data_IF_521484551601
#
_entry.id   IF_521484551601
#
_cell.length_a   1.000
_cell.length_b   1.000
_cell.length_c   1.000
_cell.angle_alpha   90.00
_cell.angle_beta   90.00
_cell.angle_gamma   90.00
#
_symmetry.space_group_name_H-M   'P 1'
#
loop_
_entity.id
_entity.type
_entity.pdbx_description
1 polymer ?
#
# COMPACT_ATOMS: atom_id res chain seq x y z
N UNK A 1 0.54 -11.41 27.86
CA UNK A 1 -0.18 -11.39 26.91
C UNK A 1 0.74 -11.25 25.61
N UNK A 2 0.87 -12.50 24.92
CA UNK A 2 1.99 -13.15 23.81
C UNK A 2 1.54 -12.30 22.37
N UNK A 3 1.79 -11.24 22.32
CA UNK A 3 1.06 -10.38 20.41
C UNK A 3 1.88 -10.31 20.05
N UNK A 4 3.35 -9.92 20.69
CA UNK A 4 4.01 -9.10 19.63
C UNK A 4 4.32 -9.70 18.36
N UNK A 5 4.32 -11.24 18.39
CA UNK A 5 4.28 -12.23 17.06
C UNK A 5 3.30 -11.96 15.66
N UNK A 6 2.04 -11.23 16.08
CA UNK A 6 1.16 -11.63 15.46
C UNK A 6 0.73 -10.11 14.73
N UNK A 7 1.24 -8.79 15.36
CA UNK A 7 1.15 -7.43 14.98
C UNK A 7 2.39 -7.22 13.88
N UNK A 8 3.80 -8.00 14.15
CA UNK A 8 4.72 -7.81 13.25
C UNK A 8 4.35 -8.66 11.79
N UNK A 9 3.62 -9.58 12.12
CA UNK A 9 3.39 -10.84 10.55
C UNK A 9 1.83 -9.65 9.89
N UNK A 10 0.99 -9.42 10.54
CA UNK A 10 0.06 -8.33 9.71
C UNK A 10 0.75 -7.38 9.16
N UNK A 11 1.77 -6.81 10.05
CA UNK A 11 2.48 -5.58 9.01
C UNK A 11 2.89 -5.93 7.80
N UNK A 12 3.85 -6.82 7.90
CA UNK A 12 4.76 -7.87 7.25
C UNK A 12 3.84 -7.93 5.90
N UNK A 13 2.78 -8.52 5.66
CA UNK A 13 1.75 -8.59 5.07
C UNK A 13 1.15 -7.28 3.72
N UNK A 14 1.03 -6.31 4.98
CA UNK A 14 0.61 -5.00 4.53
C UNK A 14 1.42 -4.32 3.90
N UNK A 15 2.95 -4.24 4.66
CA UNK A 15 4.10 -3.79 3.65
C UNK A 15 4.51 -4.71 2.16
N UNK A 16 4.24 -6.04 2.08
CA UNK A 16 4.47 -6.63 0.71
C UNK A 16 3.30 -6.51 0.28
N UNK A 17 2.36 -6.19 0.56
CA UNK A 17 1.09 -5.99 -0.25
C UNK A 17 1.12 -4.31 -1.23
N UNK A 18 1.60 -3.49 -0.18
CA UNK A 18 1.58 -2.20 -0.62
C UNK A 18 3.29 -2.37 -1.52
N UNK A 19 4.15 -3.40 -1.50
CA UNK A 19 5.33 -3.36 -2.69
C UNK A 19 4.62 -3.63 -3.70
N UNK A 20 3.84 -4.70 -3.71
CA UNK A 20 3.18 -5.63 -4.83
C UNK A 20 2.24 -4.29 -5.83
N UNK A 21 1.65 -4.00 -5.13
CA UNK A 21 1.04 -2.52 -5.44
C UNK A 21 1.44 -1.36 -6.87
N UNK A 22 3.01 -1.00 -5.44
CA UNK A 22 3.98 0.08 -5.84
C UNK A 22 4.36 -0.56 -7.38
N UNK A 23 5.30 -1.77 -7.20
CA UNK A 23 5.78 -2.71 -8.67
C UNK A 23 4.73 -2.53 -9.69
N UNK A 24 3.03 -3.49 -9.69
CA UNK A 24 2.20 -3.61 -10.67
C UNK A 24 2.24 -2.07 -11.40
N UNK A 25 2.13 -0.95 -10.45
CA UNK A 25 2.25 0.57 -11.24
C UNK A 25 3.21 0.92 -11.87
N UNK A 26 4.29 0.29 -11.41
CA UNK A 26 5.34 0.40 -11.93
C UNK A 26 5.40 0.00 -13.57
N UNK A 27 5.25 -1.34 -13.19
CA UNK A 27 5.14 -2.22 -14.58
C UNK A 27 4.14 -1.80 -15.40
N UNK A 28 2.79 -1.34 -15.10
CA UNK A 28 1.91 -0.38 -16.20
C UNK A 28 2.43 0.66 -16.30
N UNK A 29 3.00 1.29 -15.76
CA UNK A 29 3.36 2.74 -16.34
C UNK A 29 4.39 2.67 -17.38
N UNK A 30 5.21 1.92 -17.29
CA UNK A 30 6.40 1.96 -17.83
C UNK A 30 6.75 1.13 -18.54
N UNK A 31 6.38 -0.38 -18.40
CA UNK A 31 6.99 -1.62 -18.86
C UNK A 31 5.83 -2.43 -19.94
N UNK A 32 4.47 -2.20 -19.44
CA UNK A 32 3.21 -2.45 -19.88
C UNK A 32 3.28 -2.60 -21.52
N UNK A 33 3.01 -3.21 -22.26
CA UNK A 33 2.24 -2.64 -23.77
C UNK A 33 1.04 -2.62 -23.81
N UNK A 34 0.10 -2.83 -22.77
CA UNK A 34 -1.49 -2.70 -23.09
C UNK A 34 -1.52 -0.45 -23.34
N UNK A 35 -2.36 -0.77 -24.01
CA UNK A 35 -2.85 0.59 -24.72
C UNK A 35 -4.16 0.59 -24.36
N UNK A 36 -4.42 1.37 -24.17
CA UNK A 36 -5.75 2.20 -23.14
C UNK A 36 -6.00 3.79 -23.43
N UNK A 37 -5.65 4.00 -25.17
CA UNK A 37 -5.77 5.56 -25.03
C UNK A 37 -4.54 6.41 -24.73
N UNK A 38 -4.84 7.62 -25.17
CA UNK A 38 -4.26 8.70 -24.80
C UNK A 38 -5.01 9.57 -23.60
N UNK A 39 -4.82 10.25 -22.34
CA UNK A 39 -5.16 11.37 -21.86
C UNK A 39 -4.49 11.75 -21.49
N UNK A 40 -4.77 13.14 -21.89
CA UNK A 40 -3.91 14.65 -20.95
C UNK A 40 -1.95 14.55 -21.95
N UNK A 41 -2.58 13.97 -23.19
CA UNK A 41 -1.19 13.68 -24.37
C UNK A 41 -0.66 12.59 -23.75
N UNK A 42 -1.04 11.77 -22.92
CA UNK A 42 -0.09 10.66 -22.05
C UNK A 42 -0.61 9.31 -22.29
N UNK A 43 -0.32 8.27 -22.31
CA UNK A 43 -0.84 6.87 -22.29
C UNK A 43 -1.48 7.19 -21.07
N UNK A 44 -2.98 6.37 -21.38
CA UNK A 44 -3.60 6.01 -19.47
C UNK A 44 -3.09 5.01 -18.70
N UNK A 45 -2.53 4.19 -19.68
CA UNK A 45 -1.58 3.70 -18.68
C UNK A 45 -0.58 4.01 -17.83
N UNK A 46 0.39 5.39 -18.51
CA UNK A 46 1.14 6.08 -17.62
C UNK A 46 0.66 6.59 -16.39
N UNK A 47 -0.88 6.85 -16.40
CA UNK A 47 -1.27 7.39 -15.45
C UNK A 47 -2.16 6.58 -13.96
N UNK A 48 -2.24 5.59 -14.51
CA UNK A 48 -2.94 4.01 -14.22
C UNK A 48 -1.63 3.93 -12.97
N UNK A 49 -0.19 3.65 -13.98
CA UNK A 49 0.98 3.40 -13.52
C UNK A 49 1.30 4.34 -11.83
N UNK A 50 1.28 5.77 -12.26
CA UNK A 50 1.39 6.60 -11.32
C UNK A 50 0.35 6.31 -10.02
N UNK A 51 -1.19 6.27 -10.57
CA UNK A 51 -1.96 5.97 -9.65
C UNK A 51 -2.07 4.76 -8.20
N UNK A 52 -1.45 3.66 -9.30
CA UNK A 52 -1.06 2.43 -8.69
C UNK A 52 0.36 2.36 -7.31
N UNK A 53 1.25 3.51 -7.98
CA UNK A 53 2.49 3.68 -7.76
C UNK A 53 2.46 4.40 -5.80
N UNK A 54 1.81 5.44 -6.21
CA UNK A 54 0.96 6.84 -5.42
C UNK A 54 -0.21 5.47 -3.79
N UNK A 55 -0.98 4.62 -4.87
CA UNK A 55 -1.35 4.14 -3.53
C UNK A 55 -0.63 2.66 -3.24
N UNK A 56 0.71 2.14 -3.43
CA UNK A 56 2.00 1.55 -2.99
C UNK A 56 2.20 1.86 -1.37
N UNK A 57 2.52 3.65 -1.88
CA UNK A 57 3.06 4.19 -1.06
C UNK A 57 2.07 4.69 0.18
N UNK A 58 0.66 4.99 -0.49
CA UNK A 58 -0.07 5.31 1.06
C UNK A 58 -0.36 4.06 1.64
N UNK A 59 -0.47 2.73 1.13
CA UNK A 59 -0.46 1.36 1.71
C UNK A 59 0.74 1.33 2.76
N UNK A 60 1.62 1.73 2.32
CA UNK A 60 2.99 1.87 3.53
C UNK A 60 3.10 2.57 4.59
N UNK A 61 2.59 4.00 4.25
CA UNK A 61 2.25 4.48 5.13
C UNK A 61 0.69 4.12 6.20
N UNK A 62 0.01 3.81 5.94
CA UNK A 62 -1.07 3.13 6.49
C UNK A 62 -0.69 1.90 7.40
N UNK A 63 0.43 0.91 6.21
CA UNK A 63 0.41 0.10 7.89
C UNK A 63 1.87 0.52 8.57
N UNK A 64 2.45 1.60 8.72
CA UNK A 64 3.00 2.16 9.82
C UNK A 64 2.11 3.27 10.62
N UNK A 65 1.17 3.68 10.69
CA UNK A 65 0.34 3.79 10.99
C UNK A 65 0.07 2.80 11.88
N UNK A 66 -0.37 1.42 11.12
CA UNK A 66 -0.74 0.86 12.68
C UNK A 66 0.24 0.09 13.30
N UNK A 67 1.16 0.24 12.93
CA UNK A 67 2.22 -0.26 14.21
C UNK A 67 2.01 1.03 15.72
N UNK A 68 1.91 2.11 15.42
CA UNK A 68 1.88 3.47 15.94
C UNK A 68 0.91 3.13 16.84
N UNK A 69 -0.14 2.77 16.38
CA UNK A 69 -1.53 2.43 17.38
C UNK A 69 -1.48 1.33 18.08
N UNK A 70 -0.75 0.25 17.46
CA UNK A 70 -0.93 -0.94 18.30
C UNK A 70 0.21 -0.76 19.77
N UNK A 71 0.85 0.66 19.30
CA UNK A 71 1.80 1.09 21.05
C UNK A 71 1.17 1.47 21.80
N UNK A 72 -0.26 2.17 21.87
CA UNK A 72 -0.91 2.84 22.86
C UNK A 72 -1.58 1.78 23.77
N UNK A 73 -1.36 2.01 24.67
CA UNK A 73 -1.79 0.92 26.09
C UNK A 73 -3.38 0.93 26.49
N UNK A 74 -4.11 1.77 25.60
CA UNK A 74 -5.78 1.62 25.37
C UNK A 74 -5.68 0.60 24.00
N UNK A 75 -5.06 0.43 23.25
CA UNK A 75 -5.62 -0.28 22.41
C UNK A 75 -6.08 -1.85 22.19
N UNK A 76 -7.53 -1.56 21.96
CA UNK A 76 -8.36 -2.89 22.21
C UNK A 76 -8.95 -2.61 23.44
N UNK A 77 -8.54 -1.93 24.10
CA UNK A 77 -10.01 -1.44 25.79
C UNK A 77 -11.23 -0.47 24.92
N UNK A 78 -12.31 -0.99 24.63
CA UNK A 78 -13.14 -0.38 24.14
C UNK A 78 -13.23 0.22 25.78
N UNK A 79 -13.96 1.75 26.28
CA UNK A 79 -15.00 1.56 27.30
C UNK A 79 -16.60 0.84 26.87
N UNK A 80 -16.85 -0.23 28.16
CA UNK A 80 -18.31 -0.34 28.15
C UNK A 80 -18.92 0.81 28.22
#
# INVERSE_FOLDING_TARGET
MARPAAVWINVFFRFFAALAYFFLGYYIGFWSEFQLGILLDMPTTFWLGILFMLYGIFRIWRAFLYVSETKDPDYGNYED
#
